data_IF_895129555040
#
_entry.id   IF_895129555040
#
_cell.length_a   1.000
_cell.length_b   1.000
_cell.length_c   1.000
_cell.angle_alpha   90.00
_cell.angle_beta   90.00
_cell.angle_gamma   90.00
#
_symmetry.space_group_name_H-M   'P 1'
#
loop_
_entity.id
_entity.type
_entity.pdbx_description
1 polymer ?
#
# COMPACT_ATOMS: atom_id res chain seq x y z
N UNK A 1 2.88 -7.08 11.21
CA UNK A 1 3.70 -7.39 12.11
C UNK A 1 5.18 -7.31 11.99
N UNK A 2 5.54 -6.01 12.25
CA UNK A 2 6.85 -6.04 12.09
C UNK A 2 7.57 -6.06 13.77
N UNK A 3 8.83 -6.82 14.52
CA UNK A 3 9.34 -6.81 15.36
C UNK A 3 10.21 -5.57 15.53
N UNK A 4 10.60 -4.56 16.44
CA UNK A 4 11.26 -3.73 16.36
C UNK A 4 12.04 -3.50 17.50
N UNK A 5 13.48 -4.09 16.69
CA UNK A 5 14.23 -4.35 18.00
C UNK A 5 14.64 -3.19 19.30
N UNK A 6 15.17 -1.79 18.53
CA UNK A 6 15.40 -0.72 19.58
C UNK A 6 14.16 -0.47 20.66
N UNK A 7 12.65 -0.82 20.32
CA UNK A 7 11.89 -0.94 21.01
C UNK A 7 11.56 -1.97 21.94
N UNK A 8 11.82 -3.07 21.75
CA UNK A 8 11.84 -4.49 22.13
C UNK A 8 10.56 -4.92 22.29
N UNK A 9 9.87 -4.32 21.14
CA UNK A 9 8.08 -4.25 21.47
C UNK A 9 7.56 -4.92 19.95
N UNK A 10 6.61 -5.78 19.73
CA UNK A 10 5.74 -5.97 18.69
C UNK A 10 4.57 -4.82 18.20
N UNK A 11 4.83 -4.72 17.00
CA UNK A 11 3.50 -3.51 16.27
C UNK A 11 2.78 -4.48 15.60
N UNK A 12 0.96 -4.04 15.88
CA UNK A 12 0.24 -4.67 15.09
C UNK A 12 -1.09 -3.58 14.56
N UNK A 13 -0.90 -3.96 13.33
CA UNK A 13 -1.88 -2.88 12.56
C UNK A 13 -3.22 -3.76 12.28
N UNK A 14 -4.21 -3.42 12.67
CA UNK A 14 -5.57 -4.05 12.06
C UNK A 14 -6.39 -3.30 10.91
N UNK A 15 -6.98 -3.99 10.58
CA UNK A 15 -7.69 -3.65 9.46
C UNK A 15 -9.54 -2.83 10.01
N UNK A 16 -9.07 -2.92 11.15
CA UNK A 16 -9.99 -2.14 12.23
C UNK A 16 -9.53 -0.60 11.61
N UNK A 17 -8.73 -0.48 11.88
CA UNK A 17 -7.88 0.97 12.37
C UNK A 17 -6.87 1.35 13.44
N UNK A 18 -7.33 -0.08 13.83
CA UNK A 18 -6.58 -0.10 15.55
C UNK A 18 -4.60 -0.32 15.53
N UNK A 19 -4.24 0.40 16.04
CA UNK A 19 -2.71 -0.24 15.94
C UNK A 19 -1.97 -0.55 17.73
N UNK A 20 -2.24 -1.63 17.90
CA UNK A 20 -1.73 -2.38 19.37
C UNK A 20 -0.09 -2.44 19.37
N UNK A 21 0.61 -1.99 20.93
CA UNK A 21 1.84 -2.22 21.08
C UNK A 21 1.79 -3.03 22.06
N UNK A 22 2.83 -4.14 22.03
CA UNK A 22 3.14 -5.33 22.49
C UNK A 22 4.42 -5.25 23.09
N UNK A 23 4.13 -4.44 24.33
CA UNK A 23 5.77 -4.60 24.85
C UNK A 23 6.18 -5.37 25.79
N UNK A 24 7.68 -5.65 25.81
CA UNK A 24 8.35 -7.04 26.06
C UNK A 24 7.75 -7.86 27.36
N UNK A 25 7.90 -9.37 27.10
CA UNK A 25 7.32 -10.02 28.49
C UNK A 25 8.04 -10.13 29.69
N UNK A 26 8.57 -9.20 30.24
CA UNK A 26 8.33 -9.30 31.65
C UNK A 26 8.34 -10.00 32.60
N UNK A 27 8.74 -11.56 32.88
CA UNK A 27 8.00 -12.15 33.48
C UNK A 27 7.61 -12.57 34.88
N UNK A 28 7.67 -11.22 35.25
CA UNK A 28 6.45 -10.42 36.26
C UNK A 28 4.85 -9.93 35.98
N UNK A 29 4.33 -10.83 35.86
CA UNK A 29 2.43 -10.92 36.23
C UNK A 29 2.16 -9.59 35.89
N UNK A 30 1.45 -9.48 34.86
CA UNK A 30 0.40 -8.44 34.39
C UNK A 30 0.30 -8.19 33.41
N UNK A 31 -1.51 -8.58 32.96
CA UNK A 31 -2.42 -8.43 31.65
C UNK A 31 -1.79 -6.82 30.53
N UNK A 32 -1.27 -6.23 31.30
CA UNK A 32 -0.88 -4.39 31.30
C UNK A 32 0.28 -4.20 29.94
N UNK A 33 0.20 -5.54 29.38
CA UNK A 33 1.38 -5.23 28.61
C UNK A 33 1.11 -5.09 26.75
N UNK A 34 -0.20 -4.78 26.70
CA UNK A 34 -0.89 -4.34 25.63
C UNK A 34 -1.69 -2.71 25.48
N UNK A 35 -0.63 -1.72 24.57
CA UNK A 35 -0.95 -0.12 24.82
C UNK A 35 -1.85 -0.03 23.32
N UNK A 36 -3.24 0.10 23.34
CA UNK A 36 -3.71 0.71 22.22
C UNK A 36 -3.19 2.36 21.52
N UNK A 37 -2.12 2.49 20.77
CA UNK A 37 -1.36 3.37 20.50
C UNK A 37 -2.36 4.55 19.77
N UNK A 38 -3.20 4.10 18.23
CA UNK A 38 -3.84 4.61 17.70
C UNK A 38 -5.09 3.93 17.48
N UNK A 39 -5.87 4.72 17.29
CA UNK A 39 -7.46 4.25 16.58
C UNK A 39 -7.99 5.17 15.35
N UNK A 40 -7.88 4.86 14.38
CA UNK A 40 -8.35 5.32 12.84
C UNK A 40 -9.71 4.71 12.55
N UNK A 41 -10.75 5.82 12.66
CA UNK A 41 -12.23 5.66 12.21
C UNK A 41 -12.12 4.69 10.73
N UNK A 42 -11.21 5.16 9.81
CA UNK A 42 -11.68 4.94 8.00
C UNK A 42 -11.30 3.45 8.36
N UNK A 43 -10.29 2.87 9.09
CA UNK A 43 -9.75 1.51 8.55
C UNK A 43 -8.31 1.56 8.20
N UNK A 44 -7.58 0.85 8.62
CA UNK A 44 -6.24 0.18 7.68
C UNK A 44 -6.13 -0.79 6.40
N UNK A 45 -5.83 -0.38 5.30
CA UNK A 45 -5.71 -1.20 4.53
C UNK A 45 -4.48 -2.00 4.26
N UNK A 46 -3.08 -1.02 4.15
CA UNK A 46 -1.86 -1.63 4.36
C UNK A 46 -0.82 -0.86 5.57
N UNK A 47 0.21 -1.56 6.22
CA UNK A 47 0.99 -0.55 6.80
C UNK A 47 2.34 -1.34 7.06
N UNK A 48 3.67 -0.57 7.06
CA UNK A 48 4.96 -1.02 6.29
C UNK A 48 6.31 0.15 7.63
N UNK A 49 6.62 -0.66 7.56
CA UNK A 49 7.99 -0.17 8.54
C UNK A 49 8.84 0.22 7.78
N UNK A 50 9.67 1.52 7.75
CA UNK A 50 11.24 1.40 7.44
C UNK A 50 12.26 0.46 7.63
N UNK A 51 12.98 0.18 6.55
CA UNK A 51 14.27 -0.59 7.17
C UNK A 51 14.48 -0.36 8.23
N UNK A 52 15.00 1.05 8.41
CA UNK A 52 15.17 1.57 9.30
C UNK A 52 14.85 1.85 10.89
N UNK A 53 13.64 1.47 10.91
CA UNK A 53 13.16 1.48 12.06
C UNK A 53 12.45 2.42 12.31
N UNK A 54 13.02 3.87 11.68
CA UNK A 54 13.03 5.01 11.79
C UNK A 54 11.11 5.55 11.78
N UNK A 55 10.59 4.95 10.85
CA UNK A 55 9.27 5.50 9.93
C UNK A 55 7.97 4.33 9.96
N UNK A 56 7.15 4.36 10.50
CA UNK A 56 5.53 3.94 9.94
C UNK A 56 4.73 4.20 8.95
N UNK A 57 4.55 3.70 8.11
CA UNK A 57 3.74 4.03 7.16
C UNK A 57 2.22 3.16 7.22
N UNK A 58 1.38 4.10 7.12
CA UNK A 58 0.15 3.10 6.64
C UNK A 58 -0.66 4.06 5.18
N UNK A 59 -1.93 2.70 5.08
CA UNK A 59 -3.04 3.47 3.98
C UNK A 59 -3.62 3.34 4.57
N UNK A 60 -5.32 4.32 5.11
CA UNK A 60 -6.29 4.49 5.27
C UNK A 60 -7.09 4.18 4.56
N UNK A 61 -8.63 3.84 4.93
CA UNK A 61 -9.51 3.20 4.36
C UNK A 61 -9.83 4.46 3.07
N UNK A 62 -9.94 5.59 3.47
CA UNK A 62 -10.35 7.01 3.04
C UNK A 62 -9.17 7.21 1.62
N UNK A 63 -8.23 6.70 1.78
CA UNK A 63 -7.28 6.38 0.23
C UNK A 63 -6.32 7.82 1.09
N UNK A 64 -6.64 8.02 2.38
CA UNK A 64 -4.76 9.03 3.08
C UNK A 64 -3.74 7.76 2.97
N UNK A 65 -2.70 8.28 3.18
CA UNK A 65 -1.81 7.83 3.72
C UNK A 65 -0.67 8.50 4.61
N UNK A 66 -0.46 7.87 5.58
CA UNK A 66 0.12 8.94 6.54
C UNK A 66 1.46 7.67 7.41
N UNK A 67 2.29 9.05 7.29
CA UNK A 67 3.85 8.41 7.92
C UNK A 67 3.89 8.92 9.13
N UNK A 68 4.39 8.16 10.32
CA UNK A 68 4.55 7.76 11.46
C UNK A 68 5.73 7.79 12.59
N UNK A 69 6.19 9.11 13.39
CA UNK A 69 7.58 8.59 13.69
C UNK A 69 7.50 6.96 14.81
N UNK A 70 8.65 6.79 15.32
CA UNK A 70 9.05 5.62 16.45
C UNK A 70 7.73 6.40 17.38
N UNK A 71 7.37 7.36 17.88
CA UNK A 71 6.00 7.64 18.93
C UNK A 71 5.52 7.78 18.43
N UNK A 72 5.15 7.05 17.35
CA UNK A 72 3.74 7.18 16.77
C UNK A 72 2.76 8.40 16.43
N UNK A 73 3.82 9.35 16.57
CA UNK A 73 2.96 11.37 15.94
C UNK A 73 3.22 10.84 14.39
N UNK A 74 2.17 11.98 14.48
CA UNK A 74 1.90 12.00 12.74
C UNK A 74 2.53 12.67 12.21
N UNK A 75 3.75 12.28 11.14
CA UNK A 75 4.97 13.41 11.00
C UNK A 75 4.19 13.91 9.37
N UNK A 76 3.48 13.49 8.63
CA UNK A 76 2.83 13.78 7.56
C UNK A 76 1.64 13.14 7.09
N UNK A 77 1.04 13.68 6.20
CA UNK A 77 -0.15 12.88 5.68
C UNK A 77 -0.63 13.62 4.73
N UNK A 78 -1.27 12.68 3.11
CA UNK A 78 -1.36 13.38 2.16
C UNK A 78 -2.12 11.92 1.61
N UNK A 79 -3.31 12.68 0.43
CA UNK A 79 -3.96 11.73 -0.28
C UNK A 79 -3.05 10.32 -1.06
N UNK A 80 -3.21 9.39 -1.01
CA UNK A 80 -2.59 8.22 -1.50
C UNK A 80 -2.86 8.55 -3.13
N UNK A 81 -3.22 8.89 -3.33
CA UNK A 81 -3.63 9.50 -5.11
C UNK A 81 -3.06 10.69 -5.40
N UNK A 82 -2.55 11.09 -6.44
CA UNK A 82 -1.97 12.24 -6.49
C UNK A 82 -3.21 12.94 -8.03
N UNK A 83 -4.40 12.30 -8.01
CA UNK A 83 -5.60 12.30 -8.94
C UNK A 83 -4.88 12.33 -10.42
N UNK A 84 -3.64 12.46 -10.86
CA UNK A 84 -2.67 12.37 -12.05
C UNK A 84 -3.10 11.31 -13.40
N UNK A 85 -3.88 11.28 -14.06
CA UNK A 85 -4.54 10.18 -15.08
C UNK A 85 -4.87 9.27 -14.08
N UNK A 86 -5.54 9.34 -13.36
CA UNK A 86 -6.56 8.27 -12.72
C UNK A 86 -7.42 8.25 -12.90
N UNK A 87 -8.18 9.17 -13.41
CA UNK A 87 -9.69 9.35 -14.14
C UNK A 87 -9.48 10.01 -15.71
N UNK A 88 -10.52 9.59 -16.12
CA UNK A 88 -11.13 10.09 -17.67
C UNK A 88 -11.59 11.37 -17.36
N UNK A 89 -11.35 12.55 -18.22
CA UNK A 89 -11.77 13.84 -17.58
C UNK A 89 -13.39 13.83 -18.19
N UNK A 90 -14.31 12.86 -18.74
CA UNK A 90 -15.76 13.34 -18.36
C UNK A 90 -16.07 12.02 -17.95
N UNK A 91 -15.44 10.84 -17.39
CA UNK A 91 -16.08 9.69 -16.15
C UNK A 91 -16.63 10.45 -14.80
N UNK A 92 -17.77 10.12 -14.96
CA UNK A 92 -18.50 10.12 -13.73
C UNK A 92 -17.57 9.68 -12.24
N UNK A 93 -17.11 10.34 -11.32
CA UNK A 93 -16.72 9.65 -10.09
C UNK A 93 -17.91 9.24 -9.32
N UNK A 94 -17.60 7.90 -8.84
CA UNK A 94 -18.44 6.96 -8.28
C UNK A 94 -17.76 6.71 -6.64
N UNK A 95 -18.59 6.29 -6.13
CA UNK A 95 -17.79 5.71 -4.29
C UNK A 95 -16.98 4.41 -4.81
N UNK A 96 -17.78 3.46 -5.65
CA UNK A 96 -16.74 2.58 -6.45
C UNK A 96 -15.23 2.94 -6.69
N UNK A 97 -15.80 3.64 -7.97
CA UNK A 97 -13.86 3.58 -8.93
C UNK A 97 -13.42 4.95 -8.21
N UNK A 98 -13.47 5.54 -7.07
CA UNK A 98 -12.67 6.02 -6.13
C UNK A 98 -12.58 5.50 -4.99
N UNK A 99 -12.83 4.32 -4.51
CA UNK A 99 -12.39 3.84 -3.16
C UNK A 99 -10.92 3.01 -3.65
N UNK A 100 -10.38 3.24 -2.42
CA UNK A 100 -8.98 2.18 -2.76
C UNK A 100 -9.47 0.47 -1.65
N UNK A 101 -9.37 -0.41 -2.49
CA UNK A 101 -10.35 -2.02 -1.86
C UNK A 101 -8.56 -2.27 -1.20
N UNK A 102 -7.30 -2.31 -2.05
CA UNK A 102 -6.33 -3.36 -1.83
C UNK A 102 -4.96 -2.07 -1.92
N UNK A 103 -4.32 -2.66 -1.43
CA UNK A 103 -2.99 -1.36 -1.14
C UNK A 103 -1.43 -2.06 -0.41
N UNK A 104 -0.30 -2.11 -1.63
CA UNK A 104 0.52 -2.47 -0.91
C UNK A 104 2.39 -1.55 -0.48
N UNK A 105 2.69 -1.06 0.80
CA UNK A 105 3.96 -0.60 0.68
C UNK A 105 5.25 -1.58 0.53
N UNK A 106 6.01 -0.82 -0.20
CA UNK A 106 7.52 -1.12 -0.23
C UNK A 106 8.54 -0.66 0.05
N UNK A 107 9.09 -0.57 0.39
CA UNK A 107 10.54 0.32 0.80
C UNK A 107 11.98 0.49 0.23
N UNK A 108 12.44 1.48 -0.67
CA UNK A 108 13.68 1.08 -0.50
C UNK A 108 14.81 1.24 0.40
N UNK A 109 15.50 0.48 0.32
CA UNK A 109 16.89 -0.07 1.28
C UNK A 109 17.17 0.92 1.87
N UNK A 110 17.35 2.58 1.82
CA UNK A 110 17.50 3.44 2.26
C UNK A 110 17.15 3.88 3.13
N UNK A 111 15.41 3.70 3.30
CA UNK A 111 14.32 4.16 3.84
C UNK A 111 14.22 6.01 3.75
N UNK A 112 14.11 6.14 2.42
CA UNK A 112 14.19 7.75 2.11
C UNK A 112 12.92 7.74 1.34
N UNK A 113 13.07 6.42 0.28
CA UNK A 113 12.21 6.23 -0.76
C UNK A 113 10.88 4.99 -0.62
N UNK A 114 9.94 5.14 -0.66
CA UNK A 114 8.94 3.78 -0.68
C UNK A 114 7.53 3.86 -2.17
N UNK A 115 7.31 2.82 -2.39
CA UNK A 115 6.54 3.02 -3.33
C UNK A 115 5.15 2.46 -2.84
N UNK A 116 4.02 2.98 -3.40
CA UNK A 116 3.14 2.16 -2.62
C UNK A 116 1.81 1.93 -4.07
N UNK A 117 1.58 0.13 -4.67
CA UNK A 117 0.62 -0.60 -5.02
C UNK A 117 -0.60 -0.22 -4.79
N UNK A 118 -1.64 0.58 -5.07
CA UNK A 118 -2.74 0.21 -4.80
C UNK A 118 -4.21 -0.01 -5.82
N UNK A 119 -5.42 -0.01 -5.86
CA UNK A 119 -6.45 -0.44 -6.40
C UNK A 119 -7.00 1.04 -7.02
N UNK A 120 -7.29 1.07 -7.61
CA UNK A 120 -8.19 2.08 -8.14
C UNK A 120 -8.71 2.54 -9.50
N UNK A 121 -9.64 3.06 -9.69
CA UNK A 121 -10.81 3.17 -11.06
C UNK A 121 -10.58 1.54 -11.66
N UNK A 122 -10.85 0.51 -10.95
CA UNK A 122 -11.25 -0.83 -11.33
C UNK A 122 -9.70 -1.11 -11.87
N UNK A 123 -8.54 -0.72 -11.47
CA UNK A 123 -7.36 -0.91 -12.15
C UNK A 123 -5.73 -1.19 -10.47
N UNK A 124 -5.10 -1.20 -11.11
CA UNK A 124 -3.82 -0.53 -9.94
C UNK A 124 -2.94 0.04 -10.51
N UNK A 125 -2.87 1.12 -9.93
CA UNK A 125 -1.48 2.31 -9.73
C UNK A 125 -0.55 2.33 -8.82
N UNK A 126 0.49 2.44 -9.30
CA UNK A 126 1.63 2.63 -8.48
C UNK A 126 2.50 4.00 -8.05
N UNK A 127 2.80 4.66 -6.93
CA UNK A 127 3.16 6.04 -6.78
C UNK A 127 4.37 5.56 -5.99
N UNK A 128 5.54 5.82 -6.00
CA UNK A 128 6.82 6.05 -5.46
C UNK A 128 7.17 7.25 -4.74
N UNK A 129 6.95 8.02 -3.78
CA UNK A 129 7.38 8.66 -2.78
C UNK A 129 8.57 8.69 -1.93
N UNK A 130 9.05 10.36 -2.00
CA UNK A 130 10.23 10.37 -0.34
C UNK A 130 9.55 10.66 1.04
N UNK A 131 10.12 10.46 2.15
CA UNK A 131 9.49 11.22 3.46
C UNK A 131 9.46 11.92 3.44
N UNK A 132 9.34 12.63 2.52
CA UNK A 132 8.65 13.94 2.61
C UNK A 132 6.96 13.89 2.18
N UNK A 133 6.62 12.72 1.21
CA UNK A 133 5.11 12.68 0.79
C UNK A 133 5.49 12.74 -0.50
N UNK A 134 6.40 13.46 -1.04
CA UNK A 134 6.15 13.89 -2.86
C UNK A 134 6.93 13.35 -3.58
N UNK A 135 5.64 13.05 -4.87
CA UNK A 135 5.76 11.95 -5.31
C UNK A 135 6.97 12.06 -6.42
N UNK A 136 7.44 11.17 -6.30
CA UNK A 136 8.39 11.22 -7.30
C UNK A 136 8.84 10.58 -8.53
N UNK A 137 8.22 11.30 -9.76
CA UNK A 137 8.15 11.02 -11.07
C UNK A 137 10.01 10.80 -11.81
N UNK A 138 9.67 9.48 -12.61
CA UNK A 138 11.15 9.31 -13.19
C UNK A 138 10.86 10.08 -14.39
N UNK A 139 12.07 10.36 -14.93
CA UNK A 139 12.18 11.01 -16.36
C UNK A 139 12.17 10.95 -17.65
N UNK A 140 11.69 9.43 -17.11
CA UNK A 140 10.41 8.58 -18.62
C UNK A 140 9.35 9.73 -18.79
N UNK A 141 9.28 10.39 -18.24
CA UNK A 141 7.79 11.65 -18.51
C UNK A 141 8.75 12.38 -19.82
N UNK A 142 8.07 11.51 -20.87
CA UNK A 142 8.24 13.18 -22.58
C UNK A 142 7.54 13.86 -21.86
N UNK A 143 7.79 15.43 -21.94
CA UNK A 143 6.80 16.42 -21.38
C UNK A 143 5.47 16.18 -22.34
N UNK A 144 4.72 16.75 -21.56
CA UNK A 144 3.11 16.85 -21.99
C UNK A 144 3.08 17.68 -22.95
N UNK A 145 4.21 18.25 -23.28
CA UNK A 145 3.95 19.70 -24.55
C UNK A 145 4.56 18.93 -25.75
N UNK A 146 4.95 17.25 -25.89
CA UNK A 146 5.31 16.72 -26.90
C UNK A 146 3.93 16.91 -28.15
N UNK A 147 4.03 17.75 -28.48
CA UNK A 147 2.66 17.79 -29.87
C UNK A 147 2.00 16.29 -30.68
N UNK A 148 2.35 15.25 -30.65
CA UNK A 148 2.29 14.38 -30.78
C UNK A 148 2.24 13.01 -29.42
N UNK A 149 0.58 13.16 -29.74
CA UNK A 149 0.26 12.01 -28.74
C UNK A 149 0.97 10.53 -28.81
N UNK A 150 1.07 10.18 -30.29
CA UNK A 150 1.94 8.85 -30.84
C UNK A 150 3.41 9.21 -30.01
N UNK A 151 4.32 9.78 -30.12
CA UNK A 151 5.08 9.69 -29.68
C UNK A 151 5.89 9.24 -28.30
N UNK A 152 4.88 9.34 -27.61
CA UNK A 152 5.04 8.63 -25.95
C UNK A 152 5.45 7.06 -26.03
N UNK A 153 6.96 7.00 -26.17
CA UNK A 153 7.65 5.44 -26.31
C UNK A 153 7.91 5.01 -24.87
N UNK A 154 7.88 5.57 -23.63
CA UNK A 154 8.13 5.63 -22.41
C UNK A 154 7.06 6.41 -21.86
N UNK A 155 6.42 5.09 -20.68
CA UNK A 155 5.38 5.07 -19.77
C UNK A 155 6.63 4.58 -18.41
N UNK A 156 6.21 5.48 -17.60
CA UNK A 156 6.37 5.34 -16.16
C UNK A 156 5.60 4.02 -15.82
N UNK A 157 6.17 3.31 -14.74
CA UNK A 157 5.32 1.91 -14.40
C UNK A 157 3.89 1.98 -13.85
N UNK A 158 2.66 2.38 -14.41
CA UNK A 158 1.31 2.63 -14.28
C UNK A 158 1.10 3.52 -13.16
N UNK A 159 1.22 4.79 -13.72
CA UNK A 159 0.32 6.21 -13.38
C UNK A 159 -0.90 6.00 -13.81
N UNK A 160 -1.70 5.56 -14.86
CA UNK A 160 -2.52 5.18 -14.91
C UNK A 160 -3.22 3.78 -14.41
N UNK A 161 -4.41 3.77 -13.76
CA UNK A 161 -4.87 2.56 -13.18
C UNK A 161 -4.89 1.48 -14.66
N UNK A 162 -4.21 0.39 -14.31
CA UNK A 162 -3.79 -0.81 -14.94
C UNK A 162 -5.26 -2.22 -14.64
N UNK A 163 -5.95 -1.99 -15.49
CA UNK A 163 -7.24 -2.88 -15.67
C UNK A 163 -6.72 -4.56 -15.61
N UNK A 164 -6.56 -5.33 -14.47
CA UNK A 164 -6.14 -6.69 -14.85
C UNK A 164 -7.86 -7.49 -15.60
N UNK A 165 -7.40 -8.16 -17.27
CA UNK A 165 -8.48 -8.53 -17.75
C UNK A 165 -8.08 -10.14 -17.03
N UNK A 166 -8.88 -10.83 -16.27
CA UNK A 166 -8.79 -12.25 -15.49
C UNK A 166 -9.42 -12.68 -16.77
N UNK A 167 -8.93 -13.46 -17.77
CA UNK A 167 -9.52 -14.35 -18.45
C UNK A 167 -10.11 -15.73 -17.80
N UNK A 168 -11.34 -15.87 -17.84
CA UNK A 168 -12.10 -16.86 -17.16
C UNK A 168 -12.03 -17.98 -17.64
N UNK A 169 -11.44 -19.06 -17.57
CA UNK A 169 -11.26 -20.18 -18.72
C UNK A 169 -12.89 -21.23 -17.67
N UNK A 170 -14.05 -21.37 -18.71
CA UNK A 170 -14.89 -22.27 -18.12
C UNK A 170 -14.54 -24.13 -18.15
N UNK A 171 -14.67 -24.50 -17.06
CA UNK A 171 -14.23 -25.67 -17.04
C UNK A 171 -15.62 -26.81 -17.55
N UNK A 172 -14.53 -27.75 -18.23
CA UNK A 172 -15.83 -28.91 -18.52
C UNK A 172 -15.12 -29.94 -18.05
N UNK A 173 -15.97 -30.79 -17.02
CA UNK A 173 -15.27 -32.23 -16.22
C UNK A 173 -13.83 -32.28 -15.22
N UNK A 174 -13.93 -31.79 -14.10
CA UNK A 174 -13.05 -32.05 -13.13
C UNK A 174 -11.82 -31.82 -12.50
N UNK A 175 -11.69 -31.11 -13.56
CA UNK A 175 -9.79 -31.03 -13.72
C UNK A 175 -9.29 -29.78 -12.46
N UNK A 176 -8.83 -29.23 -12.05
CA UNK A 176 -8.19 -28.77 -11.58
C UNK A 176 -7.27 -27.36 -12.69
N UNK A 177 -8.25 -26.15 -12.18
CA UNK A 177 -8.03 -24.92 -12.70
C UNK A 177 -6.25 -24.51 -12.41
N UNK A 178 -6.07 -24.40 -13.58
CA UNK A 178 -4.85 -23.15 -13.93
C UNK A 178 -5.20 -21.66 -14.07
N UNK A 179 -5.02 -20.53 -13.45
CA UNK A 179 -5.74 -18.99 -13.56
C UNK A 179 -4.54 -18.49 -14.50
N UNK A 180 -4.29 -18.10 -15.60
CA UNK A 180 -3.05 -17.38 -16.28
C UNK A 180 -3.80 -16.09 -15.89
N UNK A 181 -2.59 -15.38 -15.04
CA UNK A 181 -3.21 -13.49 -15.00
C UNK A 181 -2.64 -12.83 -16.26
N UNK A 182 -2.69 -12.86 -17.56
CA UNK A 182 -2.17 -12.12 -18.67
C UNK A 182 -2.51 -10.94 -18.71
N UNK A 183 -1.46 -10.33 -17.64
CA UNK A 183 -0.96 -8.60 -17.62
C UNK A 183 -0.12 -8.77 -16.26
N UNK A 184 -0.03 -9.20 -15.59
CA UNK A 184 0.89 -8.84 -14.35
C UNK A 184 2.24 -9.32 -14.14
N UNK A 185 3.39 -8.20 -14.28
CA UNK A 185 4.38 -8.88 -14.59
C UNK A 185 5.50 -8.80 -13.22
N UNK A 186 3.84 -8.69 -12.13
CA UNK A 186 4.45 -8.87 -10.17
C UNK A 186 4.16 -9.63 -9.39
N UNK A 187 4.67 -10.45 -9.03
CA UNK A 187 4.28 -11.51 -7.95
C UNK A 187 3.26 -11.07 -6.87
N UNK A 188 1.81 -11.90 -7.21
CA UNK A 188 0.97 -11.07 -6.33
C UNK A 188 0.89 -12.38 -5.16
N UNK A 189 0.94 -11.71 -3.89
CA UNK A 189 0.58 -12.48 -2.86
C UNK A 189 -1.39 -12.74 -2.07
N UNK A 190 -1.76 -13.47 -2.64
CA UNK A 190 -3.25 -13.41 -2.24
C UNK A 190 -3.37 -14.25 -0.50
N UNK A 191 -4.09 -12.68 0.47
CA UNK A 191 -4.07 -13.00 1.50
C UNK A 191 -5.59 -13.32 1.70
N UNK A 192 -5.93 -14.37 2.65
CA UNK A 192 -7.43 -15.13 2.98
C UNK A 192 -8.11 -13.46 3.92
N UNK A 193 -9.08 -12.99 3.29
CA UNK A 193 -9.93 -11.93 4.39
C UNK A 193 -10.25 -12.33 5.35
N UNK A 194 -9.69 -11.37 6.46
CA UNK A 194 -9.55 -11.64 7.91
C UNK A 194 -7.98 -11.99 8.53
N UNK A 195 -7.13 -11.48 7.77
CA UNK A 195 -6.10 -11.30 8.10
C UNK A 195 -5.19 -10.59 8.64
N UNK A 196 -4.49 -10.60 9.51
CA UNK A 196 -3.06 -9.86 10.16
C UNK A 196 -2.26 -9.51 8.87
N UNK A 197 -2.45 -7.99 9.05
CA UNK A 197 -1.89 -6.98 7.46
C UNK A 197 -0.38 -6.96 7.49
N UNK A 198 0.35 -7.67 7.57
CA UNK A 198 1.80 -8.06 7.82
C UNK A 198 2.64 -8.96 7.99
N UNK A 199 3.72 -9.58 7.91
CA UNK A 199 4.48 -10.47 8.49
C UNK A 199 5.61 -10.88 7.57
N UNK A 200 6.83 -9.98 8.18
CA UNK A 200 8.20 -9.92 7.29
C UNK A 200 9.21 -10.94 8.46
N UNK A 201 9.64 -12.35 7.66
CA UNK A 201 10.42 -12.72 8.11
C UNK A 201 11.81 -12.59 7.72
N UNK A 202 12.67 -11.68 8.67
CA UNK A 202 14.25 -11.67 8.40
C UNK A 202 14.64 -13.32 9.38
N UNK A 203 15.51 -13.32 7.76
CA UNK A 203 16.45 -14.44 7.93
C UNK A 203 18.11 -13.95 8.61
#
# INVERSE_FOLDING_TARGET
MAYIQELNSLICAYSSGTILKYNNFSESDGDDNIEEIVSITEGIIAASWSPNEEHFLIVQGDGKLALFNTLFDIVSSVNLDDNDETYQPEQELTAENTSIRHAQITWKGDSNIFAVNYSINGGFKCLTRNIRMEVIKGPARADKDTVDPKERNVFSVSERPVSAHVQHHEVVDGQVIKYTVKAMALPFSMMPSGSLIAGFQVC
#
